data_IF_341915597234
#
_entry.id   IF_341915597234
#
_cell.length_a   1.000
_cell.length_b   1.000
_cell.length_c   1.000
_cell.angle_alpha   90.00
_cell.angle_beta   90.00
_cell.angle_gamma   90.00
#
_symmetry.space_group_name_H-M   'P 1'
#
loop_
_entity.id
_entity.type
_entity.pdbx_description
1 polymer ?
#
# COMPACT_ATOMS: atom_id res chain seq x y z
N UNK A 1 22.02 4.45 7.88
CA UNK A 1 20.69 4.88 7.17
C UNK A 1 19.74 4.41 7.95
N UNK A 2 19.07 5.97 8.81
CA UNK A 2 18.33 5.88 9.65
C UNK A 2 16.67 6.01 9.22
N UNK A 3 16.08 4.70 9.06
CA UNK A 3 14.93 4.67 8.28
C UNK A 3 13.29 5.14 9.51
N UNK A 4 12.84 6.09 9.34
CA UNK A 4 12.16 6.57 10.12
C UNK A 4 10.71 6.11 9.68
N UNK A 5 10.51 5.30 11.03
CA UNK A 5 9.05 4.44 11.29
C UNK A 5 7.46 5.21 10.64
N UNK A 6 7.18 4.57 9.15
CA UNK A 6 6.25 5.29 8.65
C UNK A 6 4.82 5.66 9.66
N UNK A 7 4.49 6.64 9.90
CA UNK A 7 3.30 7.17 10.59
C UNK A 7 2.07 6.70 9.83
N UNK A 8 1.17 6.03 10.52
CA UNK A 8 -0.28 6.13 10.07
C UNK A 8 -1.23 6.69 10.92
N UNK A 9 -1.80 7.48 9.46
CA UNK A 9 -2.91 8.35 10.28
C UNK A 9 -4.03 7.89 9.83
N UNK A 10 -5.34 7.33 10.77
CA UNK A 10 -6.49 6.37 10.67
C UNK A 10 -7.51 7.30 11.53
N UNK A 11 -9.19 7.42 10.87
CA UNK A 11 -10.37 7.63 11.66
C UNK A 11 -10.72 6.29 12.55
N UNK A 12 -10.71 6.05 13.80
CA UNK A 12 -11.49 5.04 14.37
C UNK A 12 -12.58 5.16 14.27
N UNK A 13 -13.31 6.36 13.98
CA UNK A 13 -14.57 5.79 13.85
C UNK A 13 -14.96 5.49 12.47
N UNK A 14 -14.07 5.46 11.66
CA UNK A 14 -14.46 4.59 10.46
C UNK A 14 -14.19 3.55 9.99
N UNK A 15 -14.01 2.56 11.01
CA UNK A 15 -13.13 1.00 11.06
C UNK A 15 -14.55 0.48 11.06
N UNK A 16 -14.71 -0.88 10.01
CA UNK A 16 -15.27 -2.12 10.23
C UNK A 16 -16.59 -1.23 9.24
N UNK A 17 -16.93 -0.11 8.82
CA UNK A 17 -18.38 0.58 8.05
C UNK A 17 -18.39 0.53 7.10
N UNK A 18 -19.44 0.16 6.27
CA UNK A 18 -19.18 -0.08 5.01
C UNK A 18 -20.34 1.09 4.48
N UNK A 19 -19.95 1.51 2.95
CA UNK A 19 -20.77 2.60 2.69
C UNK A 19 -20.55 4.20 2.68
N UNK A 20 -19.00 4.26 3.54
CA UNK A 20 -18.35 5.67 3.98
C UNK A 20 -18.63 6.35 3.39
N UNK A 21 -18.17 6.21 1.80
CA UNK A 21 -18.03 7.21 0.93
C UNK A 21 -18.99 7.29 -0.90
N UNK A 22 -19.10 7.92 -1.10
CA UNK A 22 -19.75 7.94 -2.16
C UNK A 22 -19.16 7.57 -3.34
N UNK A 23 -17.76 7.46 -3.86
CA UNK A 23 -17.00 7.57 -4.83
C UNK A 23 -16.07 7.28 -4.34
N UNK A 24 -14.52 7.20 -4.90
CA UNK A 24 -13.53 6.86 -4.99
C UNK A 24 -12.83 8.79 -4.61
N UNK A 25 -13.71 9.58 -5.79
CA UNK A 25 -13.68 10.87 -6.15
C UNK A 25 -13.56 11.78 -4.41
N UNK A 26 -14.95 10.78 -4.06
CA UNK A 26 -15.78 11.50 -2.37
C UNK A 26 -14.29 11.20 -1.50
N UNK A 27 -14.13 9.79 -1.60
CA UNK A 27 -12.71 9.56 -0.75
C UNK A 27 -11.63 10.56 -0.73
N UNK A 28 -11.39 10.43 -1.87
CA UNK A 28 -10.06 11.20 -2.26
C UNK A 28 -9.97 13.08 -1.47
N UNK A 29 -11.17 13.74 -1.50
CA UNK A 29 -11.26 14.70 -1.44
C UNK A 29 -11.42 15.34 0.40
N UNK A 30 -11.99 14.03 0.89
CA UNK A 30 -12.13 13.88 2.23
C UNK A 30 -11.07 13.36 3.29
N UNK A 31 -10.10 12.40 2.09
CA UNK A 31 -8.78 12.59 2.53
C UNK A 31 -7.87 13.75 2.31
N UNK A 32 -8.01 14.28 1.26
CA UNK A 32 -7.25 15.50 1.06
C UNK A 32 -7.87 16.56 2.26
N UNK A 33 -8.99 16.80 2.64
CA UNK A 33 -9.40 17.93 3.93
C UNK A 33 -8.27 17.64 5.02
N UNK A 34 -8.69 16.04 5.36
CA UNK A 34 -7.75 15.85 7.05
C UNK A 34 -6.48 15.87 6.83
N UNK A 35 -5.74 15.69 5.78
CA UNK A 35 -4.47 15.66 5.60
C UNK A 35 -3.75 17.01 5.56
N UNK A 36 -5.30 18.28 5.36
CA UNK A 36 -3.87 19.36 4.94
C UNK A 36 -3.20 20.47 5.64
N UNK A 37 -3.69 19.99 6.81
CA UNK A 37 -2.96 20.32 7.99
C UNK A 37 -1.62 19.77 8.69
N UNK A 38 -1.53 18.46 8.32
CA UNK A 38 -0.74 17.29 8.82
C UNK A 38 0.38 17.25 7.65
N UNK A 39 0.67 17.64 6.67
CA UNK A 39 1.93 17.46 5.46
C UNK A 39 2.71 18.62 5.18
N UNK A 40 3.58 18.57 3.96
CA UNK A 40 4.46 19.12 4.44
C UNK A 40 4.43 19.53 2.92
N UNK A 41 5.09 20.73 2.57
CA UNK A 41 4.72 21.20 1.08
C UNK A 41 5.35 20.78 0.05
N UNK A 42 6.79 19.85 0.80
CA UNK A 42 7.09 19.46 -0.27
C UNK A 42 7.06 17.63 -0.05
N UNK A 43 6.77 17.58 -0.07
CA UNK A 43 5.69 16.05 0.03
C UNK A 43 5.19 15.83 -1.43
N UNK A 44 5.09 14.95 -1.41
CA UNK A 44 4.81 13.54 -2.96
C UNK A 44 3.69 12.77 -2.27
N UNK A 45 2.52 12.45 -3.14
CA UNK A 45 1.70 11.43 -3.05
C UNK A 45 2.10 10.31 -4.04
N UNK A 46 2.05 8.97 -3.20
CA UNK A 46 2.33 7.79 -3.66
C UNK A 46 1.09 6.82 -3.90
N UNK A 47 0.41 6.41 -5.01
CA UNK A 47 -0.49 5.55 -5.33
C UNK A 47 -0.70 4.00 -5.84
N UNK A 48 -1.28 3.32 -4.97
CA UNK A 48 -0.88 2.21 -5.31
C UNK A 48 -2.04 1.40 -6.74
N UNK A 49 -1.98 1.49 -7.71
CA UNK A 49 -2.70 0.50 -8.40
C UNK A 49 -3.37 -0.69 -8.34
N UNK A 50 -4.42 -0.61 -8.36
CA UNK A 50 -5.31 0.06 -9.79
C UNK A 50 -6.13 1.28 -8.66
N UNK A 51 -6.96 0.59 -7.29
CA UNK A 51 -7.72 1.51 -6.58
C UNK A 51 -7.46 2.70 -6.02
N UNK A 52 -5.84 3.03 -5.84
CA UNK A 52 -5.10 3.80 -5.28
C UNK A 52 -5.18 5.03 -6.08
N UNK A 53 -5.05 4.64 -7.14
CA UNK A 53 -4.98 5.67 -8.47
C UNK A 53 -5.77 7.01 -8.59
N UNK A 54 -7.30 6.86 -8.80
CA UNK A 54 -8.30 7.96 -8.46
C UNK A 54 -8.26 8.49 -7.44
N UNK A 55 -8.20 8.05 -6.48
CA UNK A 55 -7.63 8.52 -4.69
C UNK A 55 -6.68 9.31 -4.72
N UNK A 56 -5.59 9.16 -5.39
CA UNK A 56 -4.36 9.89 -5.34
C UNK A 56 -4.25 10.67 -6.33
N UNK A 57 -5.54 10.87 -7.75
CA UNK A 57 -5.44 11.96 -8.48
C UNK A 57 -6.08 13.20 -8.03
N UNK A 58 -7.33 12.87 -7.15
CA UNK A 58 -7.84 13.41 -5.91
C UNK A 58 -7.14 14.58 -5.07
N UNK A 59 -6.28 13.98 -4.40
CA UNK A 59 -5.52 13.86 -3.61
C UNK A 59 -4.20 15.00 -3.94
N UNK A 60 -3.43 14.70 -5.04
CA UNK A 60 -2.53 15.68 -5.82
C UNK A 60 -3.50 16.53 -6.01
N UNK A 61 -4.40 16.81 -6.54
CA UNK A 61 -5.19 18.30 -7.57
C UNK A 61 -5.50 19.06 -6.20
N UNK A 62 -6.09 18.34 -5.29
CA UNK A 62 -6.49 18.95 -3.92
C UNK A 62 -5.54 19.77 -3.17
N UNK A 63 -4.25 19.63 -2.91
CA UNK A 63 -3.12 19.32 -1.97
C UNK A 63 -2.09 20.13 -3.09
N UNK A 64 -2.24 20.38 -4.29
CA UNK A 64 -1.26 20.64 -5.02
C UNK A 64 0.19 20.46 -5.38
N UNK A 65 0.35 18.30 -4.87
CA UNK A 65 1.18 17.90 -5.05
C UNK A 65 1.86 17.21 -5.83
N UNK A 66 2.92 16.83 -5.86
CA UNK A 66 3.10 16.41 -7.43
C UNK A 66 2.36 14.60 -7.11
N UNK A 67 2.41 13.60 -8.22
CA UNK A 67 1.87 11.93 -7.90
C UNK A 67 2.72 10.84 -8.33
N UNK A 68 3.02 10.28 -8.23
CA UNK A 68 3.32 8.88 -8.26
C UNK A 68 3.14 7.64 -7.94
N UNK A 69 3.33 6.46 -8.79
CA UNK A 69 2.78 5.27 -9.05
C UNK A 69 3.96 4.35 -7.93
N UNK A 70 3.18 3.48 -6.63
CA UNK A 70 3.98 2.35 -6.37
C UNK A 70 3.69 1.38 -6.77
N UNK A 71 4.33 0.73 -7.43
CA UNK A 71 3.60 -0.63 -8.61
C UNK A 71 4.28 -1.96 -6.76
N UNK A 72 3.18 -2.29 -6.52
CA UNK A 72 3.66 -3.78 -5.82
C UNK A 72 2.65 -4.65 -6.19
N UNK A 73 3.48 -6.12 -6.34
CA UNK A 73 2.97 -7.51 -6.72
C UNK A 73 2.66 -8.65 -5.32
N UNK A 74 1.30 -8.67 -4.82
CA UNK A 74 1.64 -9.81 -3.49
C UNK A 74 2.26 -11.29 -3.88
N UNK A 75 2.87 -11.14 -3.08
CA UNK A 75 3.38 -12.86 -2.65
C UNK A 75 2.64 -13.58 -2.71
N UNK A 76 1.85 -14.90 -3.38
CA UNK A 76 0.92 -15.63 -2.69
C UNK A 76 1.70 -16.75 -1.93
N UNK A 77 0.68 -17.48 -1.06
CA UNK A 77 0.94 -18.62 -0.37
C UNK A 77 0.74 -19.44 -1.66
N UNK A 78 1.70 -20.58 -1.56
CA UNK A 78 1.77 -21.39 -2.66
C UNK A 78 0.51 -22.37 -3.00
N UNK A 79 -0.46 -22.77 -1.81
CA UNK A 79 -1.23 -23.85 -1.81
C UNK A 79 -3.08 -22.74 -1.64
N UNK A 80 -2.73 -21.05 -1.43
CA UNK A 80 -3.80 -20.54 -1.65
C UNK A 80 -3.55 -19.20 -1.86
N UNK A 81 -3.96 -19.02 -3.69
CA UNK A 81 -3.07 -18.34 -4.32
C UNK A 81 -3.67 -16.54 -3.96
N UNK A 82 -5.09 -16.76 -3.31
CA UNK A 82 -6.32 -15.48 -3.29
C UNK A 82 -5.29 -14.77 -1.82
N UNK A 83 -4.66 -15.58 -1.12
CA UNK A 83 -3.95 -15.17 0.24
C UNK A 83 -1.98 -14.84 -0.49
N UNK A 84 -1.85 -13.69 0.43
CA UNK A 84 -0.34 -13.45 0.08
C UNK A 84 0.16 -13.33 1.87
N UNK A 85 1.67 -13.58 1.93
CA UNK A 85 2.61 -13.32 2.71
C UNK A 85 3.17 -12.51 2.45
N UNK A 86 3.58 -11.98 1.89
CA UNK A 86 4.29 -10.49 1.40
C UNK A 86 3.69 -9.95 0.05
N UNK A 87 4.59 -9.00 -0.13
CA UNK A 87 4.86 -8.28 -1.78
C UNK A 87 6.05 -7.46 -2.15
N UNK A 88 6.33 -7.47 -3.49
CA UNK A 88 7.47 -7.31 -4.19
C UNK A 88 7.16 -6.29 -5.12
N UNK A 89 8.30 -4.92 -4.65
CA UNK A 89 8.47 -4.15 -6.12
C UNK A 89 8.97 -4.63 -7.25
N UNK A 90 9.15 -3.77 -8.37
CA UNK A 90 9.48 -4.21 -9.39
C UNK A 90 11.20 -4.49 -9.35
N UNK A 91 11.43 -3.72 -8.62
CA UNK A 91 13.11 -3.39 -8.31
C UNK A 91 13.30 -4.76 -7.16
N UNK A 92 12.35 -5.18 -6.98
CA UNK A 92 13.42 -6.49 -6.14
C UNK A 92 12.93 -6.42 -4.64
N UNK A 93 12.44 -5.10 -4.32
CA UNK A 93 12.33 -4.62 -2.45
C UNK A 93 11.17 -5.39 -2.13
N UNK A 94 11.57 -6.17 -0.87
CA UNK A 94 10.52 -7.24 -0.76
C UNK A 94 9.79 -6.60 0.98
N UNK A 95 8.55 -7.04 1.15
CA UNK A 95 7.88 -6.49 2.50
C UNK A 95 7.16 -8.24 2.87
N UNK A 96 7.23 -8.17 4.14
CA UNK A 96 6.97 -9.68 4.64
C UNK A 96 6.14 -9.47 5.56
N UNK A 97 4.55 -10.54 5.78
CA UNK A 97 3.61 -10.42 6.88
C UNK A 97 4.88 -11.62 7.83
N UNK A 98 5.48 -11.05 8.83
CA UNK A 98 6.56 -11.77 9.61
C UNK A 98 6.07 -13.16 10.26
N UNK A 99 4.56 -12.72 11.01
CA UNK A 99 3.71 -13.49 11.83
C UNK A 99 3.26 -15.10 11.05
N UNK A 100 2.93 -14.46 9.96
CA UNK A 100 2.51 -15.51 8.48
C UNK A 100 3.35 -16.49 7.86
N UNK A 101 4.51 -15.92 7.72
CA UNK A 101 5.85 -16.62 7.25
C UNK A 101 6.28 -17.49 8.44
N UNK A 102 6.12 -17.33 9.30
CA UNK A 102 6.26 -18.30 10.53
C UNK A 102 5.45 -19.01 11.12
N UNK A 103 4.07 -18.66 10.91
CA UNK A 103 2.67 -19.55 11.13
C UNK A 103 2.88 -20.71 9.57
N UNK A 104 3.22 -20.22 8.42
CA UNK A 104 3.61 -21.43 7.48
C UNK A 104 4.84 -21.89 7.39
N UNK A 105 5.55 -21.69 8.25
CA UNK A 105 6.88 -22.64 8.45
C UNK A 105 7.68 -22.27 6.96
N UNK A 106 7.43 -20.46 6.58
CA UNK A 106 8.75 -20.87 5.35
C UNK A 106 9.93 -20.07 5.49
N UNK A 107 10.50 -21.51 4.89
CA UNK A 107 12.11 -20.64 4.86
C UNK A 107 12.75 -19.89 4.07
N UNK A 108 14.06 -19.13 4.53
CA UNK A 108 14.45 -17.90 3.52
C UNK A 108 14.39 -18.09 2.37
N UNK A 109 14.59 -19.42 1.87
CA UNK A 109 14.89 -19.91 0.63
C UNK A 109 13.81 -19.97 -0.30
N UNK A 110 12.83 -20.33 0.18
CA UNK A 110 11.22 -20.35 -0.28
C UNK A 110 10.56 -19.42 -0.59
N UNK A 111 11.30 -18.14 0.57
CA UNK A 111 10.55 -17.01 -0.26
C UNK A 111 11.11 -16.22 -0.92
N UNK A 112 12.31 -16.10 -1.46
CA UNK A 112 13.02 -16.08 -2.92
C UNK A 112 12.40 -16.44 -3.79
N UNK A 113 12.69 -17.50 -3.45
CA UNK A 113 11.94 -18.60 -4.58
C UNK A 113 10.56 -17.72 -5.25
N UNK A 114 9.61 -17.43 -3.85
CA UNK A 114 8.04 -17.64 -4.11
C UNK A 114 8.64 -16.08 -4.89
N UNK A 115 9.68 -14.87 -4.05
CA UNK A 115 9.50 -13.52 -4.54
C UNK A 115 9.83 -13.32 -6.16
N UNK A 116 10.72 -14.34 -6.69
CA UNK A 116 11.54 -14.31 -7.91
C UNK A 116 10.52 -14.87 -8.82
N UNK A 117 9.83 -15.28 -8.62
CA UNK A 117 8.58 -15.89 -9.70
C UNK A 117 7.91 -14.87 -9.88
N UNK A 118 7.48 -14.07 -8.56
CA UNK A 118 6.15 -13.34 -9.02
C UNK A 118 6.96 -11.78 -9.96
N UNK A 119 8.17 -12.10 -9.96
CA UNK A 119 8.74 -10.72 -10.62
C UNK A 119 8.41 -10.69 -12.27
N UNK A 120 9.03 -12.01 -12.68
CA UNK A 120 9.12 -12.94 -13.85
C UNK A 120 7.66 -12.74 -14.32
N UNK A 121 6.62 -12.78 -13.67
CA UNK A 121 5.05 -12.56 -14.33
C UNK A 121 4.53 -11.43 -14.23
#
# INVERSE_FOLDING_TARGET
MCLTKAKIIDEPCLRFKNYLFKDRVDAGRLLAKKLRALIEDNSIILAIPAGGVPVGVILANELKLPLDLVVVRKIPIPENPEAGFGAITPDGFIVLNEQLVKALGLTEKEIKVYALKRLKN
#
